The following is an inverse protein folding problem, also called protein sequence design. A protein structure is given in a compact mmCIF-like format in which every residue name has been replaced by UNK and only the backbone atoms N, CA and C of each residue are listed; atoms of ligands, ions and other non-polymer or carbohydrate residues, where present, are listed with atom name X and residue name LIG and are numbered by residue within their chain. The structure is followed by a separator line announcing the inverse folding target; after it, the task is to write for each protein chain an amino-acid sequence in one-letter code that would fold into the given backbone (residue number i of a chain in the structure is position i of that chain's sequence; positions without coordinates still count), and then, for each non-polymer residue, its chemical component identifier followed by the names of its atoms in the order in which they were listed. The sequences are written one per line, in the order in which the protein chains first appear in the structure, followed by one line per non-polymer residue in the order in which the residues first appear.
data_IF_776520013878
#
_entry.id   IF_776520013878
#
_cell.length_a   1.000
_cell.length_b   1.000
_cell.length_c   1.000
_cell.angle_alpha   90.00
_cell.angle_beta   90.00
_cell.angle_gamma   90.00
#
_symmetry.space_group_name_H-M   'P 1'
#
loop_
_entity.id
_entity.type
_entity.pdbx_description
1 polymer ?
#
# COMPACT_ATOMS: atom_id res chain seq x y z
N UNK A 1 8.26 -12.14 6.63
CA UNK A 1 8.35 -11.97 4.41
C UNK A 1 8.03 -10.15 4.53
N UNK A 2 8.78 -9.82 3.37
CA UNK A 2 9.09 -8.80 2.93
C UNK A 2 8.76 -9.06 1.47
N UNK A 3 7.83 -8.16 0.90
CA UNK A 3 7.05 -8.18 -0.47
C UNK A 3 7.57 -6.79 -1.15
N UNK A 4 8.04 -6.24 -2.24
CA UNK A 4 8.11 -5.16 -2.87
C UNK A 4 7.11 -5.56 -4.24
N UNK A 5 6.36 -4.67 -4.69
CA UNK A 5 4.87 -4.72 -5.87
C UNK A 5 5.27 -3.16 -6.08
N UNK A 6 4.64 -3.11 -7.40
CA UNK A 6 4.40 -2.30 -8.34
C UNK A 6 2.85 -1.86 -7.99
N UNK A 7 1.86 -2.54 -7.23
CA UNK A 7 0.82 -2.64 -7.14
C UNK A 7 0.59 -2.04 -5.38
N UNK A 8 -0.96 -1.65 -4.84
CA UNK A 8 -1.43 -0.93 -3.33
C UNK A 8 -0.71 -2.79 -2.93
N UNK A 9 -0.58 -2.51 -1.68
CA UNK A 9 -0.44 -3.33 -0.42
C UNK A 9 -1.80 -4.54 -0.66
N UNK A 10 -2.57 -3.74 -0.45
CA UNK A 10 -3.97 -4.57 0.08
C UNK A 10 -4.19 -5.78 -1.81
N UNK A 11 -3.59 -5.07 -2.99
CA UNK A 11 -3.54 -5.70 -4.27
C UNK A 11 -2.48 -6.99 -4.55
N UNK A 12 -1.88 -6.83 -3.54
CA UNK A 12 -0.27 -7.56 -3.41
C UNK A 12 -0.96 -8.69 -2.72
N UNK A 13 -1.36 -8.89 -1.92
CA UNK A 13 -1.84 -9.61 -0.75
C UNK A 13 -3.15 -10.78 -1.29
N UNK A 14 -4.02 -9.67 -2.41
CA UNK A 14 -5.47 -10.54 -3.24
C UNK A 14 -5.15 -11.16 -3.98
N UNK A 15 -3.66 -10.62 -4.48
CA UNK A 15 -3.01 -11.49 -5.85
C UNK A 15 -2.41 -12.68 -5.23
N UNK A 16 -1.98 -12.48 -4.05
CA UNK A 16 -1.08 -13.76 -3.68
C UNK A 16 -1.66 -14.74 -3.12
N UNK A 17 -2.98 -14.96 -2.50
CA UNK A 17 -4.15 -15.59 -2.38
C UNK A 17 -4.88 -15.78 -3.43
N UNK A 18 -4.90 -15.21 -4.39
CA UNK A 18 -5.82 -15.34 -5.75
C UNK A 18 -5.02 -16.84 -6.58
N UNK A 19 -4.28 -17.02 -6.09
CA UNK A 19 -3.35 -18.09 -7.36
C UNK A 19 -3.50 -19.59 -6.70
N UNK A 20 -4.51 -19.47 -5.38
CA UNK A 20 -4.38 -20.48 -4.97
C UNK A 20 -6.08 -21.22 -5.06
N UNK A 21 -6.04 -22.56 -5.25
CA UNK A 21 -7.72 -22.93 -4.97
C UNK A 21 -8.43 -22.31 -3.69
N UNK A 22 -9.55 -22.00 -4.28
CA UNK A 22 -10.71 -21.86 -3.16
C UNK A 22 -10.51 -22.77 -2.00
N UNK A 23 -10.55 -23.93 -1.81
CA UNK A 23 -10.57 -24.42 -0.90
C UNK A 23 -9.26 -24.52 -0.36
N UNK A 24 -8.44 -23.84 -0.27
CA UNK A 24 -7.21 -23.20 0.01
C UNK A 24 -6.54 -22.15 0.52
N UNK A 25 -7.48 -21.58 0.69
CA UNK A 25 -7.47 -20.07 0.36
C UNK A 25 -7.61 -19.12 1.78
N UNK A 26 -8.05 -20.06 2.52
CA UNK A 26 -8.30 -19.53 4.10
C UNK A 26 -7.05 -19.80 4.61
N UNK A 27 -6.08 -21.29 4.32
CA UNK A 27 -4.88 -21.62 5.08
C UNK A 27 -4.10 -20.62 5.08
N UNK A 28 -4.03 -20.25 3.32
CA UNK A 28 -3.07 -19.18 2.57
C UNK A 28 -2.99 -18.06 3.29
N UNK A 29 -3.86 -17.36 3.92
CA UNK A 29 -4.37 -16.52 4.33
C UNK A 29 -4.36 -16.36 6.26
N UNK A 30 -3.93 -17.30 6.85
CA UNK A 30 -3.40 -17.65 8.07
C UNK A 30 -2.43 -17.67 7.92
N UNK A 31 -1.84 -18.65 6.96
CA UNK A 31 -0.06 -18.54 6.99
C UNK A 31 0.63 -16.64 6.64
N UNK A 32 -0.08 -16.42 5.65
CA UNK A 32 0.63 -14.87 5.10
C UNK A 32 0.15 -14.39 6.36
N UNK A 33 -1.26 -14.12 7.09
CA UNK A 33 -0.57 -13.37 8.17
C UNK A 33 0.08 -13.67 8.96
N UNK A 34 0.77 -14.85 9.44
CA UNK A 34 1.33 -15.46 10.60
C UNK A 34 3.12 -14.59 10.00
N UNK A 35 3.45 -14.46 8.95
CA UNK A 35 4.33 -14.75 8.16
C UNK A 35 4.55 -13.54 7.87
N UNK A 36 4.08 -12.44 7.50
CA UNK A 36 4.01 -10.67 6.91
C UNK A 36 4.87 -10.42 7.67
N UNK A 37 5.31 -9.42 7.42
CA UNK A 37 6.71 -8.59 8.29
C UNK A 37 6.45 -7.28 7.64
N UNK A 38 5.73 -7.20 6.41
CA UNK A 38 5.95 -5.68 5.72
C UNK A 38 5.49 -6.24 3.89
N UNK A 39 5.32 -4.78 3.05
CA UNK A 39 4.68 -5.01 2.11
C UNK A 39 4.72 -3.35 1.55
N UNK A 40 6.33 -3.31 0.72
CA UNK A 40 6.49 -1.71 0.08
C UNK A 40 6.01 -1.95 -1.47
N UNK A 41 5.04 -0.68 -2.05
CA UNK A 41 4.63 -1.32 -2.98
C UNK A 41 5.23 0.18 -3.53
N UNK A 42 5.85 0.59 -4.68
CA UNK A 42 5.98 2.05 -5.54
C UNK A 42 6.04 2.11 -6.25
N UNK A 43 5.23 3.31 -6.89
CA UNK A 43 4.98 3.59 -7.96
C UNK A 43 5.86 4.96 -8.47
N UNK A 44 6.46 4.55 -9.71
CA UNK A 44 6.73 6.07 -9.95
C UNK A 44 5.94 7.17 -10.64
N UNK A 45 6.21 8.14 -10.47
CA UNK A 45 5.70 9.58 -11.03
C UNK A 45 6.80 10.43 -11.53
N UNK A 46 6.36 11.24 -12.47
CA UNK A 46 7.19 12.15 -12.99
C UNK A 46 8.06 13.33 -12.23
N UNK A 47 9.17 13.90 -12.30
CA UNK A 47 9.89 14.11 -11.14
C UNK A 47 9.44 15.95 -11.95
N UNK A 48 9.47 17.00 -11.14
CA UNK A 48 9.27 18.54 -11.38
C UNK A 48 10.50 18.29 -11.96
N UNK A 49 10.99 19.21 -13.09
CA UNK A 49 12.12 19.73 -13.28
C UNK A 49 12.84 18.68 -14.20
N UNK A 50 12.11 16.88 -14.45
CA UNK A 50 12.91 15.83 -15.49
C UNK A 50 13.20 14.43 -14.48
N UNK A 51 12.97 13.55 -15.31
CA UNK A 51 12.91 12.59 -14.83
C UNK A 51 11.95 11.78 -13.89
N UNK A 52 12.41 10.90 -12.60
CA UNK A 52 11.68 9.95 -12.16
C UNK A 52 11.13 10.07 -10.65
N UNK A 53 10.85 9.87 -9.94
CA UNK A 53 10.96 10.15 -8.61
C UNK A 53 9.36 8.26 -8.09
N UNK A 54 9.98 7.93 -6.95
CA UNK A 54 9.49 6.83 -6.75
C UNK A 54 8.55 7.20 -5.62
N UNK A 55 7.65 6.90 -5.79
CA UNK A 55 6.39 6.74 -3.78
C UNK A 55 6.10 5.66 -3.87
N UNK A 56 5.98 5.58 -2.08
CA UNK A 56 5.95 4.24 -1.44
C UNK A 56 4.94 4.22 -0.74
N UNK A 57 3.89 3.28 -0.90
CA UNK A 57 3.20 2.66 0.33
C UNK A 57 3.86 1.81 1.04
N UNK A 58 3.42 1.66 2.13
CA UNK A 58 4.50 1.04 3.42
C UNK A 58 3.22 0.48 4.01
N UNK A 59 3.15 -0.92 4.18
CA UNK A 59 2.25 -1.62 5.12
C UNK A 59 3.39 -2.60 6.08
N UNK A 60 2.98 -2.52 6.96
CA UNK A 60 3.43 -3.45 8.48
C UNK A 60 2.79 -4.33 8.88
N UNK A 61 3.29 -5.22 8.82
CA UNK A 61 2.80 -6.71 9.61
C UNK A 61 2.05 -6.70 11.12
N UNK A 62 2.10 -5.20 11.53
CA UNK A 62 0.88 -5.31 13.01
C UNK A 62 -0.14 -6.03 13.65
N UNK A 63 -0.33 -6.39 14.71
CA UNK A 63 -1.67 -7.56 15.08
C UNK A 63 -2.82 -6.97 14.12
N UNK A 64 -3.35 -5.38 14.04
CA UNK A 64 -4.70 -4.79 13.46
C UNK A 64 -4.69 -5.12 11.77
N UNK A 65 -3.12 -5.21 11.19
CA UNK A 65 -2.61 -5.64 9.30
C UNK A 65 -3.33 -7.09 9.37
N UNK A 66 -2.48 -8.11 10.41
CA UNK A 66 -2.73 -9.44 10.61
C UNK A 66 -3.69 -9.63 10.45
N UNK A 67 -4.83 -9.11 11.29
CA UNK A 67 -6.17 -9.54 11.45
C UNK A 67 -7.03 -9.33 10.43
N UNK A 68 -6.63 -8.27 9.39
CA UNK A 68 -7.37 -8.19 8.27
C UNK A 68 -7.48 -8.84 7.22
N UNK A 69 -5.79 -9.33 7.19
CA UNK A 69 -5.49 -10.43 5.88
C UNK A 69 -6.20 -11.91 6.67
N UNK A 70 -6.16 -11.87 7.48
CA UNK A 70 -6.71 -13.80 8.06
C UNK A 70 -8.36 -14.01 7.65
N UNK A 71 -8.89 -12.92 8.22
CA UNK A 71 -10.33 -12.41 8.06
C UNK A 71 -10.89 -11.77 6.25
N UNK A 72 -10.07 -12.03 5.68
CA UNK A 72 -10.10 -11.43 3.95
C UNK A 72 -11.05 -10.04 4.22
N UNK A 73 -10.73 -9.33 5.04
CA UNK A 73 -11.37 -7.73 5.22
C UNK A 73 -10.56 -6.71 4.39
N UNK A 74 -9.35 -7.40 2.99
CA UNK A 74 -8.57 -6.47 2.31
C UNK A 74 -9.31 -5.20 2.23
N UNK A 75 -10.52 -4.72 2.42
CA UNK A 75 -10.98 -3.69 1.57
C UNK A 75 -10.64 -2.54 2.83
N UNK A 76 -10.64 -2.87 4.56
CA UNK A 76 -10.60 -1.95 5.58
C UNK A 76 -8.24 -2.01 5.46
N UNK A 77 -7.65 -2.48 4.68
CA UNK A 77 -6.34 -2.56 5.65
C UNK A 77 -5.81 -0.80 4.44
N UNK A 78 -6.42 -0.35 3.70
CA UNK A 78 -6.52 1.48 3.45
C UNK A 78 -6.38 2.36 4.67
N UNK A 79 -7.50 1.73 5.33
CA UNK A 79 -7.48 2.96 6.78
C UNK A 79 -6.76 2.36 7.55
N UNK A 80 -6.06 1.40 7.94
CA UNK A 80 -5.56 0.52 8.54
C UNK A 80 -4.29 1.17 8.32
N UNK A 81 -3.91 1.38 7.08
CA UNK A 81 -2.21 1.47 6.87
C UNK A 81 -2.05 3.55 7.18
N UNK A 82 -3.00 4.27 6.58
CA UNK A 82 -3.70 5.39 6.65
C UNK A 82 -3.32 6.01 8.15
N UNK A 83 -3.61 5.17 8.87
CA UNK A 83 -3.65 5.36 10.66
C UNK A 83 -2.26 4.21 11.23
N UNK A 84 -1.59 3.88 10.70
CA UNK A 84 -0.36 3.63 11.02
C UNK A 84 0.66 4.05 11.10
N UNK A 85 1.08 5.66 11.16
CA UNK A 85 2.09 6.03 10.75
C UNK A 85 2.88 6.02 12.15
N UNK A 86 2.75 5.60 12.93
CA UNK A 86 3.45 5.43 14.43
C UNK A 86 4.20 4.38 13.98
N UNK A 87 3.92 3.29 13.41
CA UNK A 87 4.28 1.99 12.99
C UNK A 87 5.06 2.06 12.24
N UNK A 88 5.31 3.44 11.04
CA UNK A 88 6.08 3.23 9.97
C UNK A 88 5.39 2.88 8.32
N UNK A 89 4.03 3.08 8.60
CA UNK A 89 3.30 3.21 7.89
C UNK A 89 3.08 3.86 7.05
N UNK A 90 2.76 3.66 5.50
CA UNK A 90 1.90 5.33 5.29
C UNK A 90 1.03 4.69 3.75
N UNK A 91 0.08 5.47 3.46
CA UNK A 91 -0.32 5.25 1.98
C UNK A 91 0.23 6.30 1.38
N UNK A 92 0.65 5.51 -0.74
CA UNK A 92 0.32 5.85 -1.33
C UNK A 92 0.32 7.44 -1.42
N UNK A 93 -0.88 8.12 -1.20
CA UNK A 93 -1.38 9.45 -0.77
C UNK A 93 -0.63 10.29 0.37
N UNK A 94 -0.33 9.66 1.15
CA UNK A 94 0.25 10.49 2.19
C UNK A 94 1.63 10.74 1.82
N UNK A 95 2.33 10.00 0.58
CA UNK A 95 3.78 9.94 0.37
C UNK A 95 3.60 10.83 -0.93
N UNK A 96 2.55 10.75 -1.79
CA UNK A 96 2.53 11.81 -2.63
C UNK A 96 2.12 13.29 -1.77
N UNK A 97 1.28 13.42 -1.11
CA UNK A 97 1.29 15.25 -0.24
C UNK A 97 2.67 15.14 0.01
N UNK A 98 3.43 14.32 0.80
CA UNK A 98 4.89 14.95 1.17
C UNK A 98 5.62 15.45 0.06
N UNK A 99 5.87 14.85 -1.34
CA UNK A 99 6.75 14.81 -2.39
C UNK A 99 5.78 16.29 -2.94
N UNK A 100 4.62 16.31 -3.32
CA UNK A 100 3.94 17.83 -3.51
C UNK A 100 4.72 18.83 -2.43
N UNK A 101 5.09 19.02 -1.33
CA UNK A 101 5.33 19.95 -0.45
C UNK A 101 6.87 20.29 -0.42
N UNK A 102 7.35 18.92 -0.88
CA UNK A 102 8.57 19.29 -1.51
C UNK A 102 8.91 19.89 -2.83
N UNK A 103 7.87 19.61 -3.20
CA UNK A 103 8.00 20.71 -4.80
C UNK A 103 8.76 19.23 -6.30
N UNK A 104 8.75 18.14 -5.72
CA UNK A 104 9.61 16.92 -6.08
C UNK A 104 8.02 16.33 -7.42
N UNK A 105 6.69 16.59 -7.13
CA UNK A 105 5.84 15.93 -8.22
C UNK A 105 4.85 17.70 -8.52
N UNK A 106 3.77 17.45 -9.77
CA UNK A 106 3.09 18.12 -9.79
C UNK A 106 1.72 17.67 -8.91
N UNK A 107 0.51 18.88 -9.04
CA UNK A 107 -0.42 18.60 -8.08
C UNK A 107 -1.11 17.34 -9.27
N UNK A 108 -1.42 18.04 -10.92
CA UNK A 108 -2.07 17.03 -11.86
C UNK A 108 -1.36 15.49 -11.97
N UNK A 109 0.12 15.38 -11.35
CA UNK A 109 0.38 14.10 -11.44
C UNK A 109 0.18 13.15 -10.34
N UNK A 110 0.03 14.05 -9.07
CA UNK A 110 -0.50 13.37 -7.55
C UNK A 110 -2.07 13.28 -7.98
N UNK A 111 -2.74 14.21 -8.44
CA UNK A 111 -4.31 14.07 -8.64
C UNK A 111 -4.34 12.45 -9.43
N UNK A 112 -4.34 12.48 -10.64
CA UNK A 112 -4.58 11.10 -11.27
C UNK A 112 -4.04 10.04 -11.01
N UNK A 113 -3.36 9.73 -9.80
CA UNK A 113 -2.58 8.73 -8.84
C UNK A 113 -3.42 8.60 -7.87
N UNK A 114 -3.75 9.27 -7.46
CA UNK A 114 -4.38 9.09 -5.85
C UNK A 114 -5.57 8.48 -5.68
N UNK A 115 -5.60 7.37 -4.82
CA UNK A 115 -6.79 7.00 -4.15
C UNK A 115 -7.65 7.92 -3.82
N UNK A 116 -7.58 8.68 -3.00
CA UNK A 116 -8.54 9.58 -2.36
C UNK A 116 -7.95 11.42 -3.27
N UNK A 117 -9.03 11.10 -4.57
CA UNK A 117 -8.38 12.18 -5.35
C UNK A 117 -8.52 13.74 -4.38
N UNK A 118 -9.74 13.73 -3.33
CA UNK A 118 -10.02 15.23 -2.68
C UNK A 118 -8.98 15.80 -1.99
N UNK A 119 -8.25 15.11 -1.71
CA UNK A 119 -6.60 15.41 -0.68
C UNK A 119 -5.96 15.96 -1.83
N UNK A 120 -6.05 16.09 -2.96
CA UNK A 120 -5.07 17.26 -4.04
C UNK A 120 -5.94 18.03 -4.67
N UNK A 121 -7.37 18.25 -4.71
CA UNK A 121 -7.92 18.83 -5.13
C UNK A 121 -8.50 20.11 -4.44
#
# INVERSE_FOLDING_TARGET
MLFRSTSSAAKTIDRIVDVFPAGEKAMVRSMLSESLRAVISQTLLKRTGGGRVACHEIMIGTPAIRNLIREDKVAQMYSAIQTGQAHGMQTLDQAMQDMLRKGLISKQDATSRAVNKELFG
#
